data_IF_881701404121
#
_entry.id   IF_881701404121
#
_cell.length_a   1.000
_cell.length_b   1.000
_cell.length_c   1.000
_cell.angle_alpha   90.00
_cell.angle_beta   90.00
_cell.angle_gamma   90.00
#
_symmetry.space_group_name_H-M   'P 1'
#
loop_
_entity.id
_entity.type
_entity.pdbx_description
1 polymer ?
#
# COMPACT_ATOMS: atom_id res chain seq x y z
N UNK A 1 1.87 15.21 14.39
CA UNK A 1 1.62 14.52 13.08
C UNK A 1 2.66 13.43 13.35
N UNK A 2 2.29 11.85 13.29
CA UNK A 2 3.06 10.27 12.82
C UNK A 2 3.29 10.71 11.85
N UNK A 3 4.96 10.47 11.46
CA UNK A 3 4.62 9.32 10.26
C UNK A 3 5.64 8.18 10.46
N UNK A 4 4.47 6.88 9.19
CA UNK A 4 4.73 5.95 9.38
C UNK A 4 4.74 4.54 7.88
N UNK A 5 5.67 3.97 7.82
CA UNK A 5 5.77 3.26 6.52
C UNK A 5 4.61 2.47 6.10
N UNK A 6 4.08 2.52 4.98
CA UNK A 6 3.38 1.66 4.45
C UNK A 6 3.62 0.90 2.73
N UNK A 7 3.70 -0.07 3.10
CA UNK A 7 4.24 -1.00 1.62
C UNK A 7 3.20 -0.77 0.34
N UNK A 8 3.80 -0.82 -0.52
CA UNK A 8 3.05 -0.81 -2.23
C UNK A 8 3.37 -1.32 -3.27
N UNK A 9 2.49 -2.25 -4.14
CA UNK A 9 3.22 -2.56 -5.65
C UNK A 9 3.18 -1.99 -6.27
N UNK A 10 4.37 -2.41 -7.34
CA UNK A 10 4.72 -1.45 -8.11
C UNK A 10 3.19 -0.18 -9.37
N UNK A 11 2.22 -1.64 -9.06
CA UNK A 11 1.21 -1.18 -10.02
C UNK A 11 0.18 -0.17 -9.16
N UNK A 12 0.50 -0.37 -7.93
CA UNK A 12 -0.29 0.48 -6.64
C UNK A 12 0.26 1.89 -6.59
N UNK A 13 1.86 1.78 -6.82
CA UNK A 13 2.64 3.01 -6.90
C UNK A 13 2.19 3.94 -7.89
N UNK A 14 2.64 3.50 -8.96
CA UNK A 14 1.70 3.92 -10.50
C UNK A 14 0.35 4.77 -10.64
N UNK A 15 -0.92 3.95 -9.71
CA UNK A 15 -1.95 4.57 -9.22
C UNK A 15 -1.87 5.40 -8.33
N UNK A 16 -1.27 5.52 -7.66
CA UNK A 16 -0.87 6.65 -6.54
C UNK A 16 -0.03 7.81 -7.05
N UNK A 17 0.52 7.43 -8.19
CA UNK A 17 1.60 8.70 -9.07
C UNK A 17 0.22 9.77 -10.05
N UNK A 18 -0.69 8.87 -10.11
CA UNK A 18 -1.22 9.04 -11.27
C UNK A 18 -2.82 9.74 -10.87
N UNK A 19 -3.07 10.17 -9.33
CA UNK A 19 -3.81 9.77 -8.56
C UNK A 19 -5.25 9.09 -8.22
N UNK A 20 -4.78 7.69 -8.79
CA UNK A 20 -6.15 6.75 -9.14
C UNK A 20 -6.59 6.29 -7.41
N UNK A 21 -5.11 5.97 -7.23
CA UNK A 21 -5.50 5.16 -5.42
C UNK A 21 -5.74 6.38 -4.49
N UNK A 22 -6.94 6.36 -3.82
CA UNK A 22 -6.66 7.36 -2.63
C UNK A 22 -7.53 6.46 -1.04
N UNK A 23 -7.26 5.21 -1.36
CA UNK A 23 -7.83 4.36 -0.11
C UNK A 23 -7.06 2.81 -0.49
N UNK A 24 -6.22 2.53 0.83
CA UNK A 24 -6.11 0.99 0.80
C UNK A 24 -6.67 0.10 2.35
N UNK A 25 -6.63 -0.82 1.42
CA UNK A 25 -7.19 -1.76 2.78
C UNK A 25 -5.96 -3.18 3.41
N UNK A 26 -5.97 -3.21 4.48
CA UNK A 26 -4.83 -4.55 5.02
C UNK A 26 -5.65 -5.61 5.77
N UNK A 27 -5.29 -6.33 6.28
CA UNK A 27 -5.65 -7.27 7.22
C UNK A 27 -5.68 -7.05 8.12
N UNK A 28 -6.58 -7.05 9.17
CA UNK A 28 -6.40 -6.63 10.12
C UNK A 28 -5.90 -7.72 10.94
N UNK A 29 -4.22 -7.56 11.72
CA UNK A 29 -3.74 -8.62 12.23
C UNK A 29 -4.11 -8.72 14.31
N UNK A 30 -4.57 -10.28 14.81
CA UNK A 30 -4.71 -10.05 15.85
C UNK A 30 -4.11 -9.23 16.90
N UNK A 31 -4.85 -8.14 17.10
CA UNK A 31 -4.54 -6.97 17.96
C UNK A 31 -4.82 -7.87 19.83
N UNK A 32 -3.45 -7.76 20.48
CA UNK A 32 -3.29 -8.22 21.66
C UNK A 32 -3.83 -7.17 21.78
N UNK A 33 -4.65 -6.70 23.21
CA UNK A 33 -5.07 -4.49 23.34
C UNK A 33 -4.11 -5.31 24.31
N UNK A 34 -3.22 -4.37 24.93
CA UNK A 34 -2.82 -3.99 26.44
C UNK A 34 -3.70 -4.33 27.69
N UNK A 35 -3.32 -4.50 29.00
CA UNK A 35 -4.60 -4.30 29.96
C UNK A 35 -4.69 -2.37 30.07
N UNK A 36 -5.34 -1.85 30.05
CA UNK A 36 -5.96 -0.77 30.00
C UNK A 36 -6.03 -1.05 31.61
N UNK A 37 -4.79 0.53 31.95
CA UNK A 37 -4.50 1.05 33.44
C UNK A 37 -6.39 1.28 33.66
N UNK A 38 -6.65 0.29 34.40
CA UNK A 38 -7.82 0.61 35.53
C UNK A 38 -7.82 -0.36 36.44
N UNK A 39 -7.67 -0.93 36.90
CA UNK A 39 -7.81 -1.75 38.49
C UNK A 39 -9.40 -2.14 37.82
N UNK A 40 -9.40 -4.08 38.15
CA UNK A 40 -10.37 -4.32 37.82
C UNK A 40 -11.13 -4.24 36.15
N UNK A 41 -11.15 -5.37 36.00
CA UNK A 41 -11.59 -6.18 34.87
C UNK A 41 -10.87 -6.36 33.49
N UNK A 42 -10.32 -7.59 32.90
CA UNK A 42 -10.12 -8.13 31.68
C UNK A 42 -9.39 -7.86 31.15
N UNK A 43 -8.38 -8.56 30.37
CA UNK A 43 -7.43 -8.28 28.99
C UNK A 43 -8.54 -8.31 27.65
N UNK A 44 -8.62 -6.90 26.94
CA UNK A 44 -9.32 -6.75 25.83
C UNK A 44 -8.52 -7.76 24.85
N UNK A 45 -8.94 -8.49 23.75
CA UNK A 45 -8.38 -8.68 22.62
C UNK A 45 -9.72 -8.80 21.63
N UNK A 46 -8.85 -8.45 20.18
CA UNK A 46 -9.48 -8.90 18.71
C UNK A 46 -9.23 -9.73 18.66
N UNK A 47 -10.19 -11.20 18.51
CA UNK A 47 -9.55 -12.49 18.11
C UNK A 47 -10.19 -12.63 16.46
N UNK A 48 -9.04 -12.49 15.83
CA UNK A 48 -9.32 -12.24 14.20
C UNK A 48 -8.98 -13.66 13.80
N UNK A 49 -8.72 -14.27 14.83
CA UNK A 49 -8.18 -16.28 14.02
C UNK A 49 -9.55 -16.63 14.26
N UNK A 50 -10.72 -16.32 15.14
CA UNK A 50 -12.17 -16.91 15.28
C UNK A 50 -13.17 -15.77 13.96
N UNK A 51 -12.74 -15.34 13.23
CA UNK A 51 -13.67 -14.38 12.45
C UNK A 51 -14.75 -14.17 13.33
N UNK A 52 -14.83 -14.03 14.51
CA UNK A 52 -16.06 -13.80 15.53
C UNK A 52 -15.47 -12.88 16.21
N UNK A 53 -16.31 -11.85 16.84
CA UNK A 53 -16.94 -11.44 17.49
C UNK A 53 -17.20 -11.66 19.15
N UNK A 54 -15.80 -12.49 19.87
CA UNK A 54 -16.48 -13.67 20.68
C UNK A 54 -15.57 -12.82 22.17
N UNK A 55 -16.52 -11.88 22.41
CA UNK A 55 -16.72 -11.91 24.18
C UNK A 55 -15.15 -11.44 25.02
N UNK A 56 -15.08 -10.50 25.31
CA UNK A 56 -14.45 -9.65 26.58
C UNK A 56 -14.46 -7.69 25.97
N UNK A 57 -15.68 -7.41 26.52
CA UNK A 57 -16.32 -6.28 26.42
C UNK A 57 -16.26 -5.01 24.76
N UNK A 58 -17.38 -5.33 24.35
CA UNK A 58 -17.80 -5.13 22.89
C UNK A 58 -16.64 -3.32 22.70
N UNK A 59 -15.86 -3.07 22.20
CA UNK A 59 -15.28 -2.05 22.07
C UNK A 59 -16.10 -1.20 20.87
N UNK A 60 -16.59 -0.33 20.68
CA UNK A 60 -17.08 0.20 19.60
C UNK A 60 -16.66 0.10 18.88
N UNK A 61 -17.07 0.18 17.36
CA UNK A 61 -16.37 0.57 16.13
C UNK A 61 -15.14 1.26 15.68
N UNK A 62 -15.53 2.74 16.59
CA UNK A 62 -14.82 3.59 16.78
C UNK A 62 -13.72 3.80 17.78
N UNK A 63 -14.07 2.50 18.89
CA UNK A 63 -12.67 2.39 19.66
C UNK A 63 -11.76 1.69 18.79
N UNK A 64 -12.15 0.77 18.39
CA UNK A 64 -11.12 -0.09 17.05
C UNK A 64 -10.82 0.63 16.40
N UNK A 65 -11.41 2.03 15.55
CA UNK A 65 -10.51 2.34 14.70
C UNK A 65 -9.38 3.16 14.89
N UNK A 66 -9.79 3.79 16.39
CA UNK A 66 -8.55 4.68 16.76
C UNK A 66 -7.25 3.83 17.39
N UNK A 67 -7.16 2.04 16.91
CA UNK A 67 -6.04 1.31 17.69
C UNK A 67 -5.58 0.56 16.05
N UNK A 68 -5.55 1.57 15.22
CA UNK A 68 -5.04 1.61 13.81
C UNK A 68 -3.86 1.42 13.59
N UNK A 69 -3.31 0.23 13.56
CA UNK A 69 -1.34 0.26 13.22
C UNK A 69 -0.76 1.47 12.64
N UNK A 70 -1.31 1.72 11.61
CA UNK A 70 -0.70 2.94 10.65
C UNK A 70 -1.04 4.28 10.72
N UNK A 71 -2.02 4.46 11.45
CA UNK A 71 -1.82 5.81 12.45
C UNK A 71 -3.59 6.24 12.15
N UNK A 72 -3.85 7.43 12.38
CA UNK A 72 -5.02 8.01 12.46
C UNK A 72 -5.50 9.48 11.11
N UNK A 73 -6.74 9.59 11.07
CA UNK A 73 -6.97 11.00 10.63
C UNK A 73 -5.80 11.77 10.94
N UNK A 74 -5.05 12.62 9.59
CA UNK A 74 -4.15 13.94 9.99
C UNK A 74 -2.99 13.28 10.36
N UNK A 75 -2.69 12.02 10.47
CA UNK A 75 -1.74 11.16 10.31
C UNK A 75 -0.98 11.16 9.01
N UNK A 76 0.62 11.40 8.32
CA UNK A 76 1.50 10.92 7.74
C UNK A 76 1.89 9.60 7.24
N UNK A 77 1.59 8.96 6.32
CA UNK A 77 2.04 8.18 5.58
C UNK A 77 3.47 7.94 4.76
N UNK A 78 4.38 7.45 4.67
CA UNK A 78 5.48 7.28 3.36
C UNK A 78 5.45 5.79 2.92
N UNK A 79 5.45 6.27 1.48
CA UNK A 79 5.40 4.82 0.90
C UNK A 79 6.55 3.98 0.77
N UNK A 80 6.90 2.75 0.86
CA UNK A 80 7.79 2.07 0.18
C UNK A 80 7.52 1.19 -0.87
N UNK A 81 8.25 1.37 -1.62
CA UNK A 81 8.15 0.59 -2.98
C UNK A 81 9.66 0.11 -3.32
N UNK A 82 9.64 -0.87 -4.49
CA UNK A 82 10.49 -1.43 -4.86
C UNK A 82 12.10 -0.64 -5.69
N UNK A 83 13.09 -0.16 -5.33
CA UNK A 83 13.92 0.65 -5.32
C UNK A 83 15.75 0.52 -5.72
N UNK A 84 15.98 1.00 -5.90
CA UNK A 84 17.41 0.85 -6.09
C UNK A 84 18.12 2.35 -5.99
N UNK A 85 19.30 2.55 -5.54
CA UNK A 85 20.10 3.84 -5.36
C UNK A 85 21.07 3.03 -3.89
N UNK A 86 21.38 4.57 -3.30
CA UNK A 86 21.87 5.73 -4.36
C UNK A 86 22.69 5.75 -5.44
N UNK A 87 22.41 5.95 -6.85
CA UNK A 87 23.22 5.31 -7.98
C UNK A 87 23.66 7.06 -8.65
N UNK A 88 25.01 7.39 -8.23
CA UNK A 88 25.88 8.44 -8.09
C UNK A 88 26.41 8.13 -9.73
N UNK A 89 26.07 9.84 -10.53
CA UNK A 89 27.33 9.37 -11.51
C UNK A 89 28.52 9.47 -10.91
N UNK A 90 29.63 9.16 -12.23
CA UNK A 90 31.01 8.91 -11.94
C UNK A 90 31.21 9.97 -11.72
N UNK A 91 31.59 11.39 -12.25
CA UNK A 91 31.67 12.82 -11.63
C UNK A 91 31.55 13.06 -10.40
N UNK A 92 30.38 12.14 -9.72
CA UNK A 92 30.19 12.59 -8.18
C UNK A 92 30.77 11.41 -7.52
N UNK A 93 31.39 10.80 -8.22
CA UNK A 93 31.69 9.07 -6.81
C UNK A 93 33.23 9.64 -5.68
N UNK A 94 33.85 10.81 -6.28
CA UNK A 94 34.54 11.15 -5.22
C UNK A 94 33.98 12.14 -4.02
N UNK A 95 33.08 12.54 -4.27
CA UNK A 95 32.00 13.33 -3.45
C UNK A 95 30.90 12.81 -2.22
N UNK A 96 31.02 11.60 -2.97
CA UNK A 96 29.85 10.36 -2.19
C UNK A 96 30.82 9.25 -1.60
N UNK A 97 32.10 9.61 -2.01
CA UNK A 97 33.20 8.48 -1.00
C UNK A 97 33.77 9.48 0.21
N UNK A 98 33.98 10.69 -0.04
CA UNK A 98 33.97 11.97 1.12
C UNK A 98 33.00 12.36 1.77
N UNK A 99 31.82 12.11 1.31
CA UNK A 99 30.35 12.30 2.29
C UNK A 99 29.09 11.39 1.53
N UNK A 100 28.59 11.02 2.09
CA UNK A 100 27.50 9.87 1.10
C UNK A 100 25.82 10.80 2.06
N UNK A 101 26.07 11.53 2.98
CA UNK A 101 25.04 11.96 3.43
C UNK A 101 24.05 12.74 1.99
N UNK A 102 24.59 13.65 1.79
CA UNK A 102 24.14 15.13 0.50
C UNK A 102 23.22 14.11 -0.75
N UNK A 103 24.18 12.69 -1.01
CA UNK A 103 23.27 11.61 -2.15
C UNK A 103 21.86 10.56 -1.29
N UNK A 104 21.78 11.00 -0.20
CA UNK A 104 20.15 10.08 0.48
C UNK A 104 19.76 11.01 -0.23
N UNK A 105 18.95 10.94 -1.43
CA UNK A 105 17.83 12.05 -1.67
C UNK A 105 17.13 10.93 -2.51
N UNK A 106 15.18 11.21 -2.77
CA UNK A 106 14.97 10.38 -4.04
C UNK A 106 15.11 10.36 -5.49
N UNK A 107 16.06 11.96 -5.02
CA UNK A 107 16.90 12.13 -6.85
C UNK A 107 17.68 10.70 -7.28
N UNK A 108 18.51 11.02 -6.41
CA UNK A 108 19.63 9.37 -6.52
C UNK A 108 19.10 8.14 -6.44
N UNK A 109 17.29 7.91 -6.52
CA UNK A 109 17.09 6.85 -6.72
C UNK A 109 16.27 6.18 -7.79
N UNK A 110 16.56 5.22 -8.10
CA UNK A 110 15.32 4.77 -9.56
C UNK A 110 14.46 2.94 -8.89
N UNK A 111 13.28 3.62 -9.33
CA UNK A 111 11.97 3.13 -8.48
C UNK A 111 11.58 1.99 -9.83
N UNK A 112 11.18 0.72 -9.48
CA UNK A 112 10.31 -0.14 -10.70
C UNK A 112 9.27 -0.03 -10.84
N UNK A 113 8.51 0.98 -10.50
CA UNK A 113 7.08 1.40 -10.71
C UNK A 113 7.16 2.49 -11.77
N UNK A 114 8.61 2.84 -12.03
CA UNK A 114 8.72 3.78 -13.26
C UNK A 114 9.46 2.75 -14.43
N UNK A 115 10.15 2.26 -14.46
CA UNK A 115 10.04 1.17 -15.39
C UNK A 115 9.37 0.56 -16.33
N UNK A 116 8.89 1.45 -17.35
CA UNK A 116 7.43 0.17 -18.31
C UNK A 116 8.36 -0.90 -19.05
N UNK A 117 7.86 -1.96 -17.81
CA UNK A 117 7.85 -3.46 -18.06
C UNK A 117 6.59 -3.54 -19.15
N UNK A 118 6.41 -3.24 -20.81
CA UNK A 118 6.01 -3.47 -21.46
C UNK A 118 6.88 -3.52 -22.95
N UNK A 119 7.98 -4.84 -22.68
CA UNK A 119 8.08 -5.83 -23.48
C UNK A 119 9.28 -4.53 -24.64
N UNK A 120 10.43 -3.66 -24.25
CA UNK A 120 11.13 -3.13 -25.06
C UNK A 120 12.50 -3.82 -24.25
N UNK A 121 13.14 -4.83 -24.60
CA UNK A 121 14.30 -5.62 -24.25
C UNK A 121 15.31 -4.33 -25.37
N UNK A 122 15.29 -3.28 -24.59
CA UNK A 122 17.11 -2.63 -25.04
C UNK A 122 18.09 -3.90 -25.01
N UNK A 123 18.52 -4.09 -25.86
CA UNK A 123 19.99 -5.29 -25.17
C UNK A 123 20.84 -4.55 -25.09
N UNK A 124 21.00 -3.28 -24.94
CA UNK A 124 21.78 -2.58 -24.21
C UNK A 124 21.54 -2.67 -23.05
N UNK A 125 20.56 -3.12 -22.22
CA UNK A 125 20.40 -2.93 -20.91
C UNK A 125 20.16 -4.25 -20.19
N UNK A 126 20.59 -5.53 -21.15
CA UNK A 126 21.24 -6.70 -20.22
C UNK A 126 21.74 -7.02 -18.95
N UNK A 127 22.74 -5.71 -18.66
CA UNK A 127 23.63 -5.56 -17.29
C UNK A 127 22.73 -4.47 -16.37
N UNK A 128 21.82 -4.08 -16.58
CA UNK A 128 21.49 -3.16 -16.28
C UNK A 128 20.26 -3.85 -14.98
N UNK A 129 19.32 -4.40 -15.44
CA UNK A 129 18.12 -5.47 -14.97
C UNK A 129 18.60 -6.10 -14.21
N UNK A 130 20.05 -7.12 -14.00
CA UNK A 130 20.38 -8.52 -12.62
C UNK A 130 20.82 -8.01 -11.79
N UNK A 131 21.37 -6.51 -11.42
CA UNK A 131 21.70 -6.64 -9.84
C UNK A 131 21.16 -4.95 -9.66
N UNK A 132 21.09 -5.09 -8.03
CA UNK A 132 21.15 -3.74 -7.28
C UNK A 132 19.72 -3.20 -6.56
N UNK A 133 18.52 -3.97 -7.10
CA UNK A 133 17.40 -3.88 -6.63
C UNK A 133 17.08 -4.47 -5.42
N UNK A 134 16.56 -3.41 -4.39
CA UNK A 134 16.11 -3.78 -3.38
C UNK A 134 14.80 -3.63 -2.97
N UNK A 135 14.29 -4.95 -2.14
CA UNK A 135 13.01 -5.29 -1.70
C UNK A 135 12.65 -3.77 -1.11
N UNK A 136 10.86 -3.36 -1.02
CA UNK A 136 10.47 -2.30 -0.73
C UNK A 136 10.67 -2.37 0.67
N UNK A 137 10.61 -3.65 1.45
CA UNK A 137 10.75 -3.47 3.14
C UNK A 137 12.15 -3.17 3.72
N UNK A 138 12.88 -3.00 3.28
CA UNK A 138 14.07 -2.35 3.28
C UNK A 138 14.64 -0.84 3.23
N UNK A 139 13.15 -0.77 2.47
CA UNK A 139 13.31 1.19 1.70
C UNK A 139 13.30 1.76 3.19
N UNK A 140 14.25 2.93 2.84
CA UNK A 140 14.77 4.12 4.57
C UNK A 140 14.04 5.06 3.90
N UNK A 141 13.65 5.61 4.89
CA UNK A 141 12.62 7.07 4.39
C UNK A 141 12.85 8.20 3.97
N UNK A 142 14.76 8.75 3.74
CA UNK A 142 14.88 9.40 2.80
C UNK A 142 14.94 9.06 1.45
N UNK A 143 14.84 7.69 0.84
CA UNK A 143 14.99 7.23 -0.31
C UNK A 143 13.05 7.15 -0.82
N UNK A 144 12.01 7.39 0.19
CA UNK A 144 10.60 7.47 -0.42
C UNK A 144 10.58 8.94 -0.95
N UNK A 145 9.60 8.67 -2.17
CA UNK A 145 9.28 10.07 -2.93
C UNK A 145 7.66 10.30 -2.72
N UNK A 146 7.33 9.42 -2.07
CA UNK A 146 5.51 9.37 -1.83
C UNK A 146 5.11 10.00 -0.41
N UNK A 147 4.75 11.00 0.02
CA UNK A 147 3.96 10.92 0.97
C UNK A 147 2.80 11.31 0.90
N UNK A 148 1.77 10.44 2.01
CA UNK A 148 0.18 10.52 2.08
C UNK A 148 -0.03 10.94 3.18
N UNK A 149 -1.41 11.62 3.50
CA UNK A 149 -1.90 11.97 4.77
C UNK A 149 -3.01 11.33 4.81
N UNK A 150 -3.49 10.49 5.80
CA UNK A 150 -4.46 9.95 6.27
C UNK A 150 -5.61 11.01 6.90
N UNK A 151 -6.71 10.34 5.75
CA UNK A 151 -8.20 11.42 5.79
C UNK A 151 -8.88 10.93 6.50
N UNK A 152 -9.08 9.33 6.60
CA UNK A 152 -9.73 8.69 7.48
C UNK A 152 -9.47 7.02 7.86
N UNK A 153 -10.04 6.30 8.88
CA UNK A 153 -9.42 5.17 8.88
C UNK A 153 -10.88 4.44 9.73
N UNK A 154 -11.20 3.22 8.97
CA UNK A 154 -12.33 2.31 9.61
C UNK A 154 -11.61 1.00 9.56
N UNK A 155 -12.89 0.29 9.92
CA UNK A 155 -12.94 -1.72 9.86
C UNK A 155 -13.81 -1.84 9.61
N UNK A 156 -13.85 -2.68 8.78
CA UNK A 156 -15.07 -3.37 7.50
C UNK A 156 -14.58 -4.80 7.28
N UNK A 157 -15.75 -5.22 7.21
CA UNK A 157 -15.37 -6.66 6.26
C UNK A 157 -14.70 -6.50 4.89
N UNK A 158 -14.29 -7.33 4.43
CA UNK A 158 -13.83 -7.52 3.02
C UNK A 158 -14.56 -7.76 1.69
N UNK A 159 -16.12 -8.12 2.10
CA UNK A 159 -16.72 -8.37 1.64
C UNK A 159 -17.82 -7.65 1.31
N UNK A 160 -17.72 -6.68 2.08
CA UNK A 160 -18.78 -5.36 2.48
C UNK A 160 -18.11 -3.96 1.26
N UNK A 161 -17.68 -4.27 0.84
CA UNK A 161 -16.36 -3.27 0.17
C UNK A 161 -17.59 -2.55 -1.22
N UNK A 162 -17.49 -1.30 -1.23
CA UNK A 162 -18.66 -0.68 -1.94
C UNK A 162 -17.65 -0.58 -3.67
N UNK A 163 -18.45 -0.18 -4.48
CA UNK A 163 -17.69 0.42 -5.70
C UNK A 163 -17.35 1.32 -6.19
N UNK A 164 -17.24 2.53 -5.09
CA UNK A 164 -16.52 3.60 -5.10
C UNK A 164 -15.36 3.09 -4.27
N UNK A 165 -15.35 2.30 -3.23
CA UNK A 165 -14.09 1.73 -2.56
C UNK A 165 -12.84 1.21 -3.51
N UNK A 166 -14.06 0.19 -4.53
CA UNK A 166 -13.04 -0.06 -5.47
C UNK A 166 -12.20 0.76 -6.38
N UNK A 167 -13.01 1.64 -6.97
CA UNK A 167 -12.38 2.85 -7.61
C UNK A 167 -11.03 3.59 -6.55
N UNK A 168 -11.33 4.12 -5.62
CA UNK A 168 -10.50 4.32 -4.75
C UNK A 168 -9.20 3.28 -4.56
N UNK A 169 -9.05 2.34 -4.43
CA UNK A 169 -7.81 1.65 -4.39
C UNK A 169 -7.58 1.40 -5.31
N UNK A 170 -7.67 2.22 -6.66
CA UNK A 170 -6.78 2.19 -7.78
C UNK A 170 -7.11 0.66 -8.73
N UNK A 171 -7.93 -0.29 -8.46
CA UNK A 171 -8.01 -1.38 -9.51
C UNK A 171 -8.25 -1.04 -10.60
N UNK A 172 -7.47 -1.07 -11.76
CA UNK A 172 -7.56 -0.97 -12.69
C UNK A 172 -8.86 -2.29 -13.32
N UNK A 173 -9.78 -1.93 -13.56
CA UNK A 173 -11.02 -2.65 -14.12
C UNK A 173 -10.53 -2.30 -15.67
N UNK A 174 -10.56 -3.19 -16.32
CA UNK A 174 -10.03 -3.34 -18.03
C UNK A 174 -11.33 -2.47 -18.62
N UNK A 175 -11.98 -1.83 -18.62
CA UNK A 175 -12.92 -1.26 -19.36
C UNK A 175 -12.46 -0.31 -20.13
N UNK A 176 -11.29 -1.14 -21.02
CA UNK A 176 -11.04 -0.28 -22.19
C UNK A 176 -12.15 -0.39 -23.40
N UNK A 177 -12.91 0.63 -23.56
CA UNK A 177 -13.88 1.09 -24.10
C UNK A 177 -13.04 0.58 -25.67
N UNK A 178 -12.13 0.68 -25.88
CA UNK A 178 -11.88 0.40 -27.34
C UNK A 178 -11.27 -1.05 -27.66
N UNK A 179 -11.23 -1.90 -26.47
CA UNK A 179 -11.44 -3.57 -26.45
C UNK A 179 -12.57 -3.96 -26.61
N UNK A 180 -13.40 -3.40 -26.10
CA UNK A 180 -14.85 -3.90 -26.07
C UNK A 180 -16.04 -3.87 -27.70
N UNK A 181 -15.11 -3.27 -28.38
CA UNK A 181 -15.89 -2.30 -29.83
C UNK A 181 -15.35 -3.84 -30.77
N UNK A 182 -14.44 -4.52 -30.35
CA UNK A 182 -13.57 -5.41 -31.60
C UNK A 182 -13.67 -6.95 -31.10
N UNK A 183 -13.85 -7.09 -29.54
CA UNK A 183 -14.53 -8.36 -29.29
C UNK A 183 -16.00 -8.70 -28.48
N UNK A 184 -16.98 -9.38 -29.79
CA UNK A 184 -18.25 -9.43 -29.57
C UNK A 184 -18.44 -10.68 -28.45
N UNK A 185 -17.73 -10.74 -27.47
CA UNK A 185 -17.60 -12.18 -26.50
C UNK A 185 -16.07 -11.66 -25.34
N UNK A 186 -16.28 -10.96 -24.22
CA UNK A 186 -16.10 -11.24 -23.26
C UNK A 186 -17.13 -10.45 -22.12
N UNK A 187 -17.25 -11.00 -20.98
CA UNK A 187 -18.00 -10.74 -20.21
C UNK A 187 -17.41 -9.82 -19.51
N UNK A 188 -18.07 -8.47 -19.12
CA UNK A 188 -17.53 -7.36 -18.58
C UNK A 188 -17.35 -7.61 -16.70
N UNK A 189 -16.35 -7.89 -16.74
CA UNK A 189 -16.00 -8.55 -14.99
C UNK A 189 -16.15 -7.43 -14.10
N UNK A 190 -17.05 -7.73 -13.45
CA UNK A 190 -17.42 -6.91 -12.15
C UNK A 190 -16.54 -6.02 -11.24
N UNK A 191 -16.44 -5.05 -10.88
CA UNK A 191 -15.63 -4.28 -10.44
C UNK A 191 -14.93 -5.09 -9.69
N UNK A 192 -15.99 -5.40 -8.23
CA UNK A 192 -15.62 -6.65 -7.50
C UNK A 192 -15.38 -8.00 -7.40
N UNK A 193 -15.33 -8.16 -8.42
CA UNK A 193 -14.46 -9.70 -9.24
C UNK A 193 -13.19 -9.26 -9.24
N UNK A 194 -12.71 -8.33 -10.12
CA UNK A 194 -11.25 -7.61 -10.50
C UNK A 194 -10.71 -6.99 -9.68
N UNK A 195 -11.78 -6.77 -8.37
CA UNK A 195 -10.83 -6.64 -6.56
C UNK A 195 -10.28 -7.63 -6.24
N UNK A 196 -11.57 -8.79 -6.05
CA UNK A 196 -11.11 -9.72 -5.42
C UNK A 196 -10.00 -10.44 -6.16
N UNK A 197 -9.68 -10.76 -7.19
CA UNK A 197 -8.52 -11.26 -8.20
C UNK A 197 -7.39 -10.70 -7.45
N UNK A 198 -7.06 -8.90 -7.35
CA UNK A 198 -6.34 -8.33 -6.81
C UNK A 198 -6.08 -8.83 -5.14
N UNK A 199 -6.84 -8.71 -4.38
CA UNK A 199 -6.70 -9.19 -3.01
C UNK A 199 -6.18 -10.43 -2.91
N UNK A 200 -6.73 -11.24 -3.73
CA UNK A 200 -6.11 -12.98 -3.29
C UNK A 200 -4.98 -12.89 -4.02
N UNK A 201 -4.56 -12.35 -5.14
CA UNK A 201 -3.15 -12.53 -5.71
C UNK A 201 -1.85 -11.99 -4.50
N UNK A 202 -2.37 -10.67 -3.65
CA UNK A 202 -1.84 -10.18 -2.45
C UNK A 202 -2.25 -11.37 -1.21
N UNK A 203 -3.03 -11.71 -1.00
CA UNK A 203 -3.57 -12.63 0.45
C UNK A 203 -3.76 -13.55 0.22
N UNK A 204 -3.08 -14.37 -1.23
CA UNK A 204 -3.89 -15.90 -1.14
C UNK A 204 -4.98 -16.08 -1.66
N UNK A 205 -4.86 -17.68 -2.25
CA UNK A 205 -6.62 -17.43 -3.31
C UNK A 205 -7.66 -17.94 -2.01
N UNK A 206 -7.79 -18.37 -0.65
CA UNK A 206 -8.12 -18.49 0.35
C UNK A 206 -8.85 -17.00 0.94
N UNK A 207 -8.01 -15.65 0.78
CA UNK A 207 -8.31 -14.80 1.63
C UNK A 207 -9.43 -13.98 1.44
N UNK A 208 -9.79 -14.14 0.81
CA UNK A 208 -11.62 -13.61 0.18
C UNK A 208 -12.34 -14.10 0.84
N UNK A 209 -12.73 -15.61 0.53
CA UNK A 209 -13.30 -16.45 1.21
C UNK A 209 -13.51 -16.53 2.66
N UNK A 210 -12.89 -16.07 3.30
CA UNK A 210 -12.55 -16.18 5.06
C UNK A 210 -12.74 -15.15 5.18
N UNK A 211 -13.59 -13.73 4.85
CA UNK A 211 -14.32 -12.61 5.07
C UNK A 211 -13.23 -12.16 6.08
N UNK A 212 -12.25 -11.98 6.04
CA UNK A 212 -11.27 -11.14 7.25
C UNK A 212 -11.93 -9.83 7.79
N UNK A 213 -12.21 -9.36 8.91
CA UNK A 213 -11.44 -7.55 9.32
C UNK A 213 -10.39 -6.89 8.56
N UNK A 214 -10.61 -5.78 8.14
CA UNK A 214 -9.75 -4.96 7.14
C UNK A 214 -9.29 -3.69 7.46
N UNK A 215 -8.70 -2.78 7.62
CA UNK A 215 -8.62 -1.55 8.00
C UNK A 215 -8.66 -0.91 6.70
N UNK A 216 -9.45 0.24 6.27
CA UNK A 216 -9.64 0.51 5.65
C UNK A 216 -8.88 2.08 5.75
N UNK A 217 -8.40 2.51 4.94
CA UNK A 217 -7.28 3.65 5.23
C UNK A 217 -7.48 4.66 3.71
N UNK A 218 -8.14 5.24 4.20
CA UNK A 218 -8.68 6.67 3.32
C UNK A 218 -7.57 7.51 3.34
N UNK A 219 -6.46 8.13 2.50
CA UNK A 219 -5.43 9.39 1.93
C UNK A 219 -5.37 9.94 0.87
N UNK A 220 -5.06 11.35 1.12
CA UNK A 220 -4.29 12.24 0.42
C UNK A 220 -2.94 12.49 -0.36
N UNK A 221 -2.81 12.13 -1.26
CA UNK A 221 -1.11 12.46 -1.92
C UNK A 221 -0.99 13.99 -1.19
N UNK A 222 0.69 14.47 -0.54
CA UNK A 222 0.81 15.84 -0.24
C UNK A 222 2.09 15.68 -1.20
N UNK A 223 2.06 16.74 -2.21
CA UNK A 223 3.18 17.43 -2.98
C UNK A 223 4.33 17.74 -1.88
N UNK A 224 5.48 17.07 -2.20
CA UNK A 224 6.40 17.49 -1.60
C UNK A 224 6.99 19.11 -2.39
N UNK A 225 7.20 20.20 -1.45
CA UNK A 225 8.13 21.08 -2.24
C UNK A 225 9.03 20.76 -2.62
N UNK A 226 9.40 20.79 -3.79
CA UNK A 226 10.76 20.57 -4.44
C UNK A 226 11.71 21.33 -4.22
#
# INVERSE_FOLDING_TARGET
MKERPILFSEQRVRALLVGQQTQTRRIMKTQAFGPGQDHHEGVHAFDVSANHLHGYKLMSMTDVSSHCPYGQAGDGLWVRETWRGPIVPEEQLAEYERDPLPFRHPAFCQYRADSNELGQLDEHLHNAEQFGWQTAIHMPRWASRIDLRITSVRAEKIQDISEDDIMAEGVQTDTHFLNNFFTMNMNAESPKEAYRKAWQKQYGATSWEVNPWVWVIAFERIERAG
#
